data_IF_804244005330
#
_entry.id   IF_804244005330
#
_cell.length_a   1.000
_cell.length_b   1.000
_cell.length_c   1.000
_cell.angle_alpha   90.00
_cell.angle_beta   90.00
_cell.angle_gamma   90.00
#
_symmetry.space_group_name_H-M   'P 1'
#
loop_
_entity.id
_entity.type
_entity.pdbx_description
1 polymer ?
#
# COMPACT_ATOMS: atom_id res chain seq x y z
N UNK A 1 -10.36 0.21 15.30
CA UNK A 1 -9.74 -1.33 15.13
C UNK A 1 -8.57 -1.82 14.62
N UNK A 2 -7.83 -1.05 13.39
CA UNK A 2 -6.29 -1.71 13.61
C UNK A 2 -5.19 -1.67 14.96
N UNK A 3 -5.55 -0.83 15.27
CA UNK A 3 -4.79 -0.15 16.68
C UNK A 3 -4.92 -1.64 18.00
N UNK A 4 -5.65 -1.74 18.09
CA UNK A 4 -6.34 -3.07 19.08
C UNK A 4 -5.51 -4.35 18.79
N UNK A 5 -6.09 -4.28 17.24
CA UNK A 5 -5.90 -5.32 16.61
C UNK A 5 -3.97 -6.04 16.47
N UNK A 6 -3.57 -4.78 16.16
CA UNK A 6 -2.29 -4.97 16.19
C UNK A 6 -1.33 -4.94 17.40
N UNK A 7 -1.88 -4.29 18.51
CA UNK A 7 -1.61 -4.91 19.78
C UNK A 7 -1.31 -6.52 20.45
N UNK A 8 -2.98 -6.72 20.00
CA UNK A 8 -2.86 -8.15 20.29
C UNK A 8 -2.26 -9.12 19.69
N UNK A 9 -2.12 -8.96 18.58
CA UNK A 9 -1.13 -9.82 17.44
C UNK A 9 0.48 -9.68 18.12
N UNK A 10 0.77 -8.52 18.28
CA UNK A 10 2.04 -8.63 19.21
C UNK A 10 2.19 -9.15 20.72
N UNK A 11 1.47 -8.92 20.98
CA UNK A 11 1.15 -10.23 22.18
C UNK A 11 1.18 -11.66 22.17
N UNK A 12 0.47 -11.99 21.42
CA UNK A 12 -0.47 -13.51 20.88
C UNK A 12 1.20 -14.29 19.85
N UNK A 13 1.72 -13.23 19.56
CA UNK A 13 2.62 -13.77 18.39
C UNK A 13 1.92 -14.44 17.13
N UNK A 14 0.62 -13.96 16.75
CA UNK A 14 0.12 -14.39 15.75
C UNK A 14 0.82 -13.91 14.29
N UNK A 15 -0.19 -14.04 13.02
CA UNK A 15 0.68 -13.81 11.86
C UNK A 15 -0.43 -12.56 11.38
N UNK A 16 -0.24 -11.35 11.03
CA UNK A 16 -0.84 -10.21 10.67
C UNK A 16 -0.34 -9.91 9.60
N UNK A 17 -1.22 -10.50 7.99
CA UNK A 17 -0.18 -10.37 6.55
C UNK A 17 -0.33 -8.88 6.16
N UNK A 18 -1.58 -8.20 6.17
CA UNK A 18 -2.03 -6.62 5.84
C UNK A 18 -3.09 -6.52 6.68
N UNK A 19 -2.96 -5.11 6.60
CA UNK A 19 -4.37 -4.59 7.19
C UNK A 19 -5.47 -4.59 6.10
N UNK A 20 -6.51 -4.26 6.70
CA UNK A 20 -7.77 -3.97 5.85
C UNK A 20 -7.86 -2.50 4.42
N UNK A 21 -6.87 -1.79 4.99
CA UNK A 21 -6.33 -0.76 3.94
C UNK A 21 -5.06 0.04 4.03
N UNK A 22 -3.86 -1.64 3.55
CA UNK A 22 -2.93 -1.33 3.60
C UNK A 22 -2.17 0.15 3.45
N UNK A 23 -1.20 -0.19 4.52
CA UNK A 23 -0.62 1.77 4.50
C UNK A 23 0.18 1.39 6.10
N UNK A 24 1.27 1.86 6.26
CA UNK A 24 2.39 1.94 7.19
C UNK A 24 2.11 2.61 8.31
N UNK A 25 1.21 3.79 8.13
CA UNK A 25 0.02 4.49 9.13
C UNK A 25 -0.82 4.15 9.23
N UNK A 26 -1.53 3.16 8.90
CA UNK A 26 -3.05 2.22 9.12
C UNK A 26 -3.14 1.62 11.14
N UNK A 27 -2.95 2.45 11.63
CA UNK A 27 -2.29 1.63 13.10
C UNK A 27 -1.80 1.30 14.04
N UNK A 28 -0.36 0.97 13.14
CA UNK A 28 1.14 0.90 13.21
C UNK A 28 1.72 1.92 14.06
N UNK A 29 1.71 3.21 14.20
CA UNK A 29 1.95 4.58 14.95
C UNK A 29 2.08 4.31 15.94
N UNK A 30 0.51 4.17 16.66
CA UNK A 30 -0.38 4.05 17.79
C UNK A 30 -0.21 2.68 18.23
N UNK A 31 -0.27 1.53 17.88
CA UNK A 31 0.08 0.05 18.47
C UNK A 31 1.85 -0.17 18.78
N UNK A 32 2.62 1.22 17.65
CA UNK A 32 3.82 0.17 18.36
C UNK A 32 4.88 1.59 19.35
N UNK A 33 3.89 2.58 19.71
CA UNK A 33 4.34 3.81 19.94
C UNK A 33 5.11 4.73 19.41
N UNK A 34 4.77 4.29 18.30
CA UNK A 34 6.12 5.24 16.90
C UNK A 34 5.63 7.05 17.27
N UNK A 35 6.27 7.93 17.43
CA UNK A 35 6.87 9.03 17.21
C UNK A 35 7.22 9.64 15.70
N UNK A 36 6.11 10.14 15.19
CA UNK A 36 6.30 10.65 13.53
C UNK A 36 6.39 12.76 13.53
N UNK A 37 6.65 12.82 14.61
CA UNK A 37 6.94 14.28 14.63
C UNK A 37 8.21 14.58 13.79
N UNK A 38 7.70 15.43 12.52
CA UNK A 38 8.64 15.87 11.74
C UNK A 38 9.13 15.32 10.56
N UNK A 39 8.23 13.96 10.54
CA UNK A 39 8.35 12.72 9.67
C UNK A 39 6.86 12.36 8.93
N UNK A 40 5.70 13.39 9.17
CA UNK A 40 4.82 13.40 8.69
C UNK A 40 4.32 13.24 6.93
N UNK A 41 4.02 11.95 6.84
CA UNK A 41 4.11 11.22 5.51
C UNK A 41 5.33 10.79 4.93
N UNK A 42 6.58 11.05 5.55
CA UNK A 42 8.06 9.93 5.18
C UNK A 42 7.40 8.43 5.64
N UNK A 43 6.84 7.80 4.20
CA UNK A 43 6.88 6.91 4.03
C UNK A 43 8.12 5.82 4.43
N UNK A 44 9.09 5.91 4.32
CA UNK A 44 10.27 5.05 4.73
C UNK A 44 10.42 5.36 6.00
N UNK A 45 11.14 6.47 6.90
CA UNK A 45 11.25 6.79 7.94
C UNK A 45 9.70 5.69 8.84
N UNK A 46 8.79 5.83 8.75
CA UNK A 46 7.81 4.98 9.13
C UNK A 46 7.62 3.44 8.79
N UNK A 47 8.17 3.27 8.01
CA UNK A 47 8.17 1.68 7.49
C UNK A 47 9.68 1.16 8.26
N UNK A 48 10.96 1.38 8.22
CA UNK A 48 12.07 1.20 9.01
C UNK A 48 11.65 1.58 10.50
N UNK A 49 11.11 2.39 11.31
CA UNK A 49 10.37 2.70 12.26
C UNK A 49 9.76 1.18 12.83
N UNK A 50 9.30 1.06 12.28
CA UNK A 50 8.05 -0.02 12.68
C UNK A 50 8.52 -1.19 12.55
N UNK A 51 9.76 -1.40 11.34
CA UNK A 51 10.31 -2.78 11.55
C UNK A 51 11.52 -2.87 12.85
N UNK A 52 12.02 -1.63 13.23
CA UNK A 52 12.54 -1.81 14.40
C UNK A 52 11.82 -2.30 15.71
N UNK A 53 10.88 -1.69 15.61
CA UNK A 53 9.54 -2.04 17.11
C UNK A 53 9.39 -3.68 16.70
N UNK A 54 9.30 -4.05 15.61
CA UNK A 54 8.86 -5.78 15.15
C UNK A 54 9.85 -6.36 15.30
N UNK A 55 11.44 -5.97 15.36
CA UNK A 55 12.78 -6.83 15.47
C UNK A 55 13.01 -7.02 16.62
N UNK A 56 12.69 -5.79 17.45
CA UNK A 56 12.91 -5.90 19.32
C UNK A 56 11.92 -6.76 20.07
N UNK A 57 10.65 -7.53 19.16
CA UNK A 57 9.46 -8.51 19.75
C UNK A 57 9.69 -9.73 19.11
N UNK A 58 10.27 -9.68 18.14
CA UNK A 58 10.91 -11.17 17.08
C UNK A 58 9.51 -11.05 16.28
N UNK A 59 9.20 -9.99 15.65
CA UNK A 59 7.28 -10.09 14.67
C UNK A 59 7.68 -9.81 13.87
N UNK A 60 8.91 -8.90 13.30
CA UNK A 60 9.41 -9.01 11.62
C UNK A 60 9.04 -9.71 10.65
N UNK A 61 9.43 -11.02 10.44
CA UNK A 61 8.48 -12.46 9.87
C UNK A 61 7.11 -12.77 10.21
N UNK A 62 6.41 -11.85 10.73
CA UNK A 62 4.75 -12.47 11.06
C UNK A 62 4.08 -11.14 10.20
N UNK A 63 4.54 -10.14 10.06
CA UNK A 63 3.70 -9.41 9.65
C UNK A 63 4.48 -8.28 8.63
N UNK A 64 3.57 -7.83 7.80
CA UNK A 64 3.69 -6.71 6.63
C UNK A 64 3.11 -5.55 6.52
N UNK A 65 2.57 -4.75 5.65
CA UNK A 65 2.22 -3.91 5.09
C UNK A 65 2.38 -3.49 3.62
N UNK A 66 1.73 -2.65 3.05
CA UNK A 66 2.14 -2.08 1.75
C UNK A 66 3.45 -0.89 1.35
N UNK A 67 4.15 -0.95 0.85
CA UNK A 67 5.21 0.52 0.60
C UNK A 67 4.39 1.93 0.51
N UNK A 68 3.17 1.76 -0.62
CA UNK A 68 2.70 2.70 -0.64
C UNK A 68 1.23 2.71 0.25
N UNK A 69 0.71 3.99 1.24
CA UNK A 69 -0.66 4.01 1.48
C UNK A 69 -1.68 3.64 0.56
N UNK A 70 -2.51 3.21 0.12
CA UNK A 70 -3.63 2.56 -0.85
C UNK A 70 -4.46 3.91 -1.08
N UNK A 71 -4.84 4.69 0.02
CA UNK A 71 -5.77 5.51 -0.50
C UNK A 71 -4.71 7.34 -1.15
N UNK A 72 -3.61 7.11 -0.22
CA UNK A 72 -3.14 8.46 -1.08
C UNK A 72 -2.70 8.00 -2.84
N UNK A 73 -1.84 6.72 -2.94
CA UNK A 73 -1.77 6.08 -4.30
C UNK A 73 -3.55 6.25 -5.00
N UNK A 74 -4.63 6.07 -4.75
CA UNK A 74 -5.35 6.29 -5.37
C UNK A 74 -5.59 7.70 -5.52
N UNK A 75 -5.24 8.64 -4.65
CA UNK A 75 -5.71 10.14 -4.51
C UNK A 75 -4.73 10.79 -5.44
N UNK A 76 -3.58 10.60 -5.10
CA UNK A 76 -2.10 11.10 -6.47
C UNK A 76 -1.79 10.36 -7.47
N UNK A 77 -2.38 9.34 -8.34
CA UNK A 77 -2.91 8.15 -9.29
C UNK A 77 -4.00 8.90 -10.23
N UNK A 78 -4.90 8.93 -9.57
CA UNK A 78 -6.04 10.71 -10.07
C UNK A 78 -6.25 11.41 -10.45
N UNK A 79 -5.21 12.40 -9.56
CA UNK A 79 -5.20 13.71 -10.13
C UNK A 79 -3.69 13.59 -11.08
N UNK A 80 -2.75 13.02 -11.37
CA UNK A 80 -1.95 12.41 -11.97
C UNK A 80 -2.54 12.38 -13.52
N UNK A 81 -2.99 11.15 -13.49
CA UNK A 81 -3.95 11.15 -14.34
C UNK A 81 -4.75 12.11 -15.32
N UNK A 82 -5.63 12.53 -14.13
CA UNK A 82 -6.35 14.24 -14.84
C UNK A 82 -5.38 15.16 -15.20
N UNK A 83 -4.52 15.24 -14.89
CA UNK A 83 -3.43 16.06 -15.45
C UNK A 83 -3.07 15.62 -16.86
N UNK A 84 -2.61 14.60 -17.18
CA UNK A 84 -2.35 13.83 -18.20
C UNK A 84 -3.24 14.06 -19.51
N UNK A 85 -4.68 13.41 -18.59
CA UNK A 85 -6.07 13.77 -19.73
C UNK A 85 -6.15 14.77 -20.59
N UNK A 86 -5.87 16.33 -19.50
CA UNK A 86 -6.01 17.89 -19.27
C UNK A 86 -4.51 18.62 -20.25
N UNK A 87 -3.84 17.70 -20.08
CA UNK A 87 -3.01 18.22 -21.27
C UNK A 87 -2.94 17.44 -22.35
N UNK A 88 -3.93 16.87 -22.74
CA UNK A 88 -4.04 15.84 -24.00
C UNK A 88 -3.52 14.65 -24.18
N UNK A 89 -2.48 13.86 -23.30
CA UNK A 89 -1.67 12.44 -23.15
C UNK A 89 -1.75 11.88 -23.45
N UNK A 90 -3.59 11.46 -23.15
CA UNK A 90 -4.15 10.31 -22.85
C UNK A 90 -5.03 10.10 -24.43
N UNK A 91 -5.38 8.63 -24.79
CA UNK A 91 -6.20 8.49 -25.86
C UNK A 91 -7.45 8.83 -25.19
N UNK A 92 -8.04 9.88 -25.63
CA UNK A 92 -9.64 10.38 -24.47
C UNK A 92 -9.77 10.34 -23.45
N UNK A 93 -11.29 10.07 -22.21
CA UNK A 93 -10.87 10.05 -21.23
C UNK A 93 -10.74 8.81 -20.66
N UNK A 94 -10.63 7.89 -21.26
CA UNK A 94 -10.26 6.34 -20.61
C UNK A 94 -8.84 5.80 -21.52
N UNK A 95 -7.88 5.72 -21.09
CA UNK A 95 -6.59 5.38 -21.26
C UNK A 95 -5.77 4.42 -20.05
N UNK A 96 -6.01 3.06 -19.95
CA UNK A 96 -6.17 1.69 -19.40
C UNK A 96 -4.07 2.65 -19.28
N UNK A 97 -3.44 2.37 -20.59
CA UNK A 97 -1.89 2.55 -20.39
C UNK A 97 -1.36 3.52 -19.57
N UNK A 98 -1.89 4.87 -19.94
CA UNK A 98 -1.46 5.82 -18.93
C UNK A 98 -1.73 5.60 -17.42
N UNK A 99 -3.09 5.24 -17.45
CA UNK A 99 -3.27 4.99 -16.12
C UNK A 99 -2.31 3.86 -15.05
N UNK A 100 -2.09 3.15 -15.63
CA UNK A 100 -1.22 1.94 -15.26
C UNK A 100 -0.01 2.29 -15.43
N UNK A 101 0.53 3.76 -16.04
CA UNK A 101 2.22 3.76 -16.05
C UNK A 101 2.05 4.99 -14.71
N UNK A 102 0.75 6.10 -14.56
CA UNK A 102 0.95 6.67 -13.86
C UNK A 102 0.59 6.03 -12.09
N UNK A 103 0.17 5.19 -12.09
CA UNK A 103 0.10 3.94 -10.96
C UNK A 103 1.51 3.51 -10.40
N UNK A 104 1.91 2.87 -11.54
CA UNK A 104 3.37 2.40 -11.35
C UNK A 104 4.55 3.63 -10.77
N UNK A 105 4.39 4.67 -10.71
CA UNK A 105 5.35 5.70 -10.66
C UNK A 105 4.88 5.87 -9.06
N UNK A 106 3.41 6.24 -8.68
CA UNK A 106 3.11 6.63 -7.40
C UNK A 106 3.35 5.25 -6.61
N UNK A 107 2.94 4.33 -6.59
CA UNK A 107 2.70 3.02 -6.15
C UNK A 107 3.67 1.86 -6.13
N UNK A 108 4.66 2.12 -6.80
CA UNK A 108 6.05 1.21 -7.37
C UNK A 108 5.63 0.39 -8.55
N UNK A 109 6.67 -0.03 -9.00
CA UNK A 109 6.72 -1.06 -10.72
C UNK A 109 5.69 -2.40 -10.31
N UNK A 110 5.20 -2.80 -9.01
CA UNK A 110 4.94 -4.24 -8.79
C UNK A 110 3.37 -3.87 -8.79
N UNK A 111 3.23 -2.49 -8.88
CA UNK A 111 1.60 -2.09 -8.13
C UNK A 111 0.84 -2.87 -9.67
N UNK A 112 -0.64 -3.16 -9.06
CA UNK A 112 -1.37 -3.82 -10.31
C UNK A 112 -2.57 -2.91 -10.44
N UNK A 113 -3.18 -2.74 -11.71
CA UNK A 113 -4.20 -2.59 -11.31
C UNK A 113 -5.36 -3.69 -12.89
N UNK A 114 -6.33 -3.94 -12.40
CA UNK A 114 -7.28 -5.24 -12.84
C UNK A 114 -8.92 -4.79 -12.90
N UNK A 115 -9.48 -4.22 -13.55
CA UNK A 115 -10.97 -4.36 -14.15
C UNK A 115 -11.70 -4.84 -12.95
N UNK A 116 -12.42 -4.26 -12.37
CA UNK A 116 -13.09 -5.25 -11.82
C UNK A 116 -14.12 -5.94 -12.29
N UNK A 117 -14.61 -7.37 -12.08
CA UNK A 117 -14.83 -8.96 -12.89
C UNK A 117 -15.96 -9.55 -12.02
N UNK A 118 -16.92 -9.87 -12.17
CA UNK A 118 -17.65 -10.75 -11.29
C UNK A 118 -18.54 -11.96 -12.18
N UNK A 119 -19.54 -12.80 -11.25
CA UNK A 119 -20.17 -13.45 -12.05
C UNK A 119 -21.04 -12.73 -13.31
N UNK A 120 -21.79 -11.32 -13.73
CA UNK A 120 -22.23 -10.77 -14.22
C UNK A 120 -21.26 -10.38 -15.31
N UNK A 121 -19.78 -10.24 -15.73
CA UNK A 121 -19.21 -9.81 -16.23
C UNK A 121 -17.83 -8.93 -15.87
N UNK A 122 -17.43 -7.90 -16.68
CA UNK A 122 -16.17 -7.03 -16.28
C UNK A 122 -16.81 -5.75 -16.39
N UNK A 123 -16.47 -4.89 -15.71
CA UNK A 123 -16.38 -3.76 -15.56
C UNK A 123 -15.10 -2.77 -15.92
N UNK A 124 -14.78 -2.94 -17.07
CA UNK A 124 -13.54 -2.22 -18.27
C UNK A 124 -13.01 -1.18 -17.31
N UNK A 125 -14.25 -0.14 -16.85
CA UNK A 125 -13.52 1.18 -16.38
C UNK A 125 -13.51 1.29 -14.64
N UNK A 126 -13.54 0.05 -14.15
CA UNK A 126 -13.95 0.48 -12.48
C UNK A 126 -12.54 -0.83 -12.26
N UNK A 127 -11.36 -0.26 -11.78
CA UNK A 127 -9.84 -0.75 -11.54
C UNK A 127 -10.31 -0.87 -10.21
N UNK A 128 -9.67 -2.37 -9.59
CA UNK A 128 -8.85 -3.07 -8.58
C UNK A 128 -7.62 -2.29 -8.71
N UNK A 129 -6.65 -2.02 -7.13
CA UNK A 129 -5.77 -1.74 -6.88
C UNK A 129 -4.92 -2.43 -5.94
N UNK A 130 -3.90 -3.06 -6.17
CA UNK A 130 -2.91 -3.73 -5.62
C UNK A 130 -1.34 -3.60 -5.76
N UNK A 131 -0.89 -2.64 -4.76
CA UNK A 131 -0.06 -2.28 -4.42
C UNK A 131 1.05 -3.52 -3.80
N UNK A 132 2.43 -2.61 -3.72
CA UNK A 132 3.78 -3.99 -3.25
C UNK A 132 3.50 -4.55 -2.18
N UNK A 133 3.82 -5.24 -1.47
CA UNK A 133 3.90 -5.67 -0.57
C UNK A 133 5.24 -5.38 0.40
N UNK A 134 5.37 -4.67 1.43
CA UNK A 134 6.36 -4.28 2.27
C UNK A 134 6.32 -5.75 3.61
N UNK A 135 7.56 -6.82 2.97
CA UNK A 135 7.88 -7.61 4.04
C UNK A 135 8.87 -7.45 5.42
N UNK A 136 8.56 -7.12 6.72
CA UNK A 136 8.99 -6.73 7.65
C UNK A 136 10.64 -7.73 7.69
N UNK A 137 10.54 -8.62 7.22
CA UNK A 137 11.52 -9.40 7.81
C UNK A 137 12.83 -9.25 6.31
N UNK A 138 12.45 -9.37 5.15
CA UNK A 138 12.92 -9.24 4.24
C UNK A 138 13.68 -8.31 3.66
N UNK A 139 12.79 -6.71 4.12
CA UNK A 139 12.73 -5.70 3.86
C UNK A 139 12.63 -5.04 1.89
N UNK A 140 12.07 -6.58 1.73
CA UNK A 140 11.90 -6.08 0.15
C UNK A 140 10.16 -6.34 -0.56
N UNK A 141 9.95 -5.21 -1.10
CA UNK A 141 8.44 -5.74 -2.29
C UNK A 141 8.43 -7.24 -2.04
N UNK A 142 6.99 -7.90 -1.96
CA UNK A 142 7.14 -9.10 -2.08
C UNK A 142 6.80 -9.80 -3.35
N UNK A 143 7.84 -10.66 -4.17
CA UNK A 143 7.43 -11.13 -5.59
C UNK A 143 6.55 -11.75 -5.24
N UNK A 144 5.54 -11.72 -6.24
CA UNK A 144 4.19 -12.66 -6.39
C UNK A 144 4.46 -13.41 -7.66
N UNK A 145 5.54 -14.82 -7.17
CA UNK A 145 5.26 -15.45 -8.63
C UNK A 145 3.74 -16.90 -8.56
N UNK A 146 3.43 -16.57 -10.29
CA UNK A 146 2.69 -17.41 -10.45
C UNK A 146 2.85 -18.06 -11.47
#
# INVERSE_FOLDING_TARGET
MQEPLIVSILEQGAIYPQQCCPSPYHGYPAALSIDVTGHEGDVQYMLDSIKAKLDEKGMAGRMSTWTTPVNMAMVEGGVLYAIEYCEGRTNGSFDPEVLNTVFKQVAGENCKLTPYADANGTIENFFMVFGEYYNFATETPYELNF
#
